data_IF_796727330339
#
_entry.id   IF_796727330339
#
_cell.length_a   1.000
_cell.length_b   1.000
_cell.length_c   1.000
_cell.angle_alpha   90.00
_cell.angle_beta   90.00
_cell.angle_gamma   90.00
#
_symmetry.space_group_name_H-M   'P 1'
#
loop_
_entity.id
_entity.type
_entity.pdbx_description
1 polymer ?
#
# COMPACT_ATOMS: atom_id res chain seq x y z
N UNK A 1 23.06 -1.33 15.70
CA UNK A 1 21.54 -1.83 15.71
C UNK A 1 20.88 -0.54 15.13
N UNK A 2 19.73 -0.51 14.62
CA UNK A 2 18.66 0.48 14.27
C UNK A 2 17.99 0.24 15.08
N UNK A 3 17.25 1.25 16.32
CA UNK A 3 16.03 1.41 16.83
C UNK A 3 14.67 1.39 15.79
N UNK A 4 13.81 0.59 16.46
CA UNK A 4 12.15 1.50 16.18
C UNK A 4 11.98 2.65 15.18
N UNK A 5 12.67 3.51 16.26
CA UNK A 5 12.51 4.59 16.40
C UNK A 5 13.01 5.13 14.52
N UNK A 6 14.41 4.79 14.77
CA UNK A 6 14.98 5.08 13.33
C UNK A 6 14.68 4.39 12.31
N UNK A 7 14.11 3.54 12.14
CA UNK A 7 13.27 2.57 11.17
C UNK A 7 11.98 3.41 10.89
N UNK A 8 11.00 3.48 11.70
CA UNK A 8 9.64 4.55 11.49
C UNK A 8 10.19 5.85 10.91
N UNK A 9 11.07 6.85 11.25
CA UNK A 9 11.86 7.73 10.62
C UNK A 9 11.99 7.63 9.65
N UNK A 10 12.64 6.89 8.74
CA UNK A 10 13.08 6.39 7.12
C UNK A 10 11.56 6.30 6.69
N UNK A 11 11.00 5.15 7.34
CA UNK A 11 9.87 4.79 6.58
C UNK A 11 8.47 6.20 6.43
N UNK A 12 8.61 7.20 7.31
CA UNK A 12 7.48 8.03 7.28
C UNK A 12 8.51 9.27 6.36
N UNK A 13 9.81 9.44 5.95
CA UNK A 13 10.58 9.90 5.19
C UNK A 13 10.56 9.57 4.01
N UNK A 14 10.54 8.26 3.34
CA UNK A 14 9.58 7.48 2.48
C UNK A 14 8.23 7.71 2.00
N UNK A 15 7.04 7.57 2.63
CA UNK A 15 5.67 7.13 2.98
C UNK A 15 5.04 8.61 4.16
N UNK A 16 5.36 9.54 3.40
CA UNK A 16 4.72 10.30 4.77
C UNK A 16 3.25 10.58 5.05
N UNK A 17 3.00 10.50 6.37
CA UNK A 17 1.81 10.40 6.74
C UNK A 17 1.13 11.34 6.43
N UNK A 18 1.68 12.89 6.38
CA UNK A 18 0.56 13.72 5.48
C UNK A 18 0.05 13.28 4.15
N UNK A 19 0.61 12.10 3.51
CA UNK A 19 0.08 11.97 2.19
C UNK A 19 -1.51 10.86 2.42
N UNK A 20 -1.95 10.71 4.10
CA UNK A 20 -3.07 9.43 3.80
C UNK A 20 -4.26 10.64 3.53
N UNK A 21 -5.12 10.15 3.25
CA UNK A 21 -6.13 10.05 3.14
C UNK A 21 -6.68 10.98 4.44
N UNK A 22 -7.98 11.69 4.47
CA UNK A 22 -8.21 12.28 5.82
C UNK A 22 -9.26 11.11 6.90
N UNK A 23 -9.91 10.36 6.40
CA UNK A 23 -10.55 9.02 6.81
C UNK A 23 -9.20 7.79 7.49
N UNK A 24 -7.88 8.03 7.50
CA UNK A 24 -6.82 7.23 7.11
C UNK A 24 -6.10 7.36 7.85
N UNK A 25 -5.63 6.25 8.69
CA UNK A 25 -4.96 6.59 10.22
C UNK A 25 -3.97 5.72 9.96
N UNK A 26 -2.41 5.66 9.24
CA UNK A 26 -1.49 4.61 9.03
C UNK A 26 0.07 5.15 9.85
N UNK A 27 0.82 4.66 9.93
CA UNK A 27 2.02 4.18 10.85
C UNK A 27 2.24 3.80 11.95
N UNK A 28 3.27 3.93 12.82
CA UNK A 28 3.44 2.76 13.77
C UNK A 28 2.01 2.76 14.69
N UNK A 29 1.48 1.55 14.58
CA UNK A 29 -0.20 0.95 15.54
C UNK A 29 0.77 0.25 16.79
N UNK A 30 1.22 -1.00 16.69
CA UNK A 30 1.99 -1.23 18.19
C UNK A 30 3.53 -1.59 17.66
N UNK A 31 3.94 -0.90 19.16
CA UNK A 31 5.61 -1.23 19.06
C UNK A 31 6.27 -0.28 20.29
N UNK A 32 7.01 -0.46 20.56
CA UNK A 32 8.20 0.26 21.56
C UNK A 32 9.17 0.92 20.57
N UNK A 33 9.11 1.92 20.42
CA UNK A 33 10.21 3.12 19.69
C UNK A 33 11.87 2.96 20.39
N UNK A 34 12.23 2.43 21.48
CA UNK A 34 13.37 2.01 21.94
C UNK A 34 13.65 0.61 21.38
N UNK A 35 13.17 -0.34 20.97
CA UNK A 35 13.31 -2.14 20.41
C UNK A 35 14.55 -1.74 19.69
N UNK A 36 15.44 -2.53 19.22
CA UNK A 36 16.04 -2.71 18.31
C UNK A 36 15.59 -3.14 17.48
N UNK A 37 15.86 -3.45 16.17
CA UNK A 37 14.95 -3.94 14.23
C UNK A 37 16.19 -4.52 13.90
N UNK A 38 16.02 -5.71 13.73
CA UNK A 38 17.10 -6.38 12.75
C UNK A 38 16.29 -6.74 11.61
N UNK A 39 15.09 -7.58 11.39
CA UNK A 39 14.08 -8.47 11.03
C UNK A 39 12.89 -7.86 10.61
N UNK A 40 12.94 -7.62 9.50
CA UNK A 40 11.47 -7.02 9.06
C UNK A 40 10.84 -7.78 7.80
N UNK A 41 9.65 -7.80 8.11
CA UNK A 41 8.65 -8.60 7.38
C UNK A 41 7.84 -7.61 6.46
N UNK A 42 7.31 -8.22 5.29
CA UNK A 42 6.11 -7.26 4.83
C UNK A 42 4.78 -8.18 4.75
N UNK A 43 3.56 -7.82 4.86
CA UNK A 43 1.98 -8.30 4.31
C UNK A 43 1.31 -7.24 3.72
N UNK A 44 0.49 -7.74 2.86
CA UNK A 44 -0.84 -7.03 2.74
C UNK A 44 -1.45 -6.78 3.60
N UNK A 45 -1.58 -7.58 4.18
CA UNK A 45 -2.89 -7.77 5.80
C UNK A 45 -2.25 -8.00 7.22
N UNK A 46 -2.22 -7.91 8.11
CA UNK A 46 -2.28 -8.46 9.58
C UNK A 46 -3.45 -9.34 10.09
N UNK A 47 -3.14 -9.98 9.24
CA UNK A 47 -4.11 -11.54 9.39
C UNK A 47 -3.31 -12.01 10.94
N UNK A 48 -3.93 -13.05 11.47
CA UNK A 48 -3.77 -13.53 12.73
C UNK A 48 -2.76 -14.53 12.11
N UNK A 49 -3.12 -15.41 10.95
CA UNK A 49 -1.99 -16.34 10.22
C UNK A 49 -0.54 -15.44 10.03
N UNK A 50 -0.83 -14.29 9.34
CA UNK A 50 0.41 -13.92 9.08
C UNK A 50 1.03 -13.13 10.45
N UNK A 51 0.29 -12.58 11.62
CA UNK A 51 0.93 -12.44 13.07
C UNK A 51 1.52 -13.71 13.83
N UNK A 52 1.02 -14.49 13.42
CA UNK A 52 1.42 -15.73 13.55
C UNK A 52 2.88 -16.57 13.21
N UNK A 53 2.89 -16.26 11.57
CA UNK A 53 3.94 -16.43 11.14
C UNK A 53 5.35 -15.41 11.28
N UNK A 54 5.13 -14.19 11.36
CA UNK A 54 6.00 -13.20 11.81
C UNK A 54 6.53 -13.91 13.25
N UNK A 55 5.62 -13.68 13.90
CA UNK A 55 6.11 -14.07 15.46
C UNK A 55 6.87 -15.25 15.46
N UNK A 56 6.85 -16.81 15.26
CA UNK A 56 7.36 -17.62 14.71
C UNK A 56 8.79 -17.60 14.44
N UNK A 57 9.00 -16.62 13.21
CA UNK A 57 9.98 -15.92 12.17
C UNK A 57 11.14 -15.13 12.95
N UNK A 58 10.50 -15.08 14.66
CA UNK A 58 11.39 -13.92 14.47
C UNK A 58 11.17 -12.68 14.35
N UNK A 59 10.58 -11.54 13.58
CA UNK A 59 10.01 -10.27 13.40
C UNK A 59 10.27 -9.52 14.12
N UNK A 60 11.15 -8.25 14.26
CA UNK A 60 10.90 -7.68 15.23
C UNK A 60 9.62 -6.52 14.38
N UNK A 61 9.74 -6.03 13.40
CA UNK A 61 8.77 -5.12 12.69
C UNK A 61 8.02 -5.89 11.52
N UNK A 62 6.80 -6.08 11.88
CA UNK A 62 6.36 -6.15 10.42
C UNK A 62 5.49 -5.00 9.87
N UNK A 63 5.66 -4.58 8.64
CA UNK A 63 5.03 -4.08 8.03
C UNK A 63 3.81 -4.05 6.88
N UNK A 64 2.92 -3.69 6.63
CA UNK A 64 1.58 -4.39 6.88
C UNK A 64 1.30 -2.86 5.56
N UNK A 65 0.08 -3.31 5.01
CA UNK A 65 -0.65 -2.37 3.54
C UNK A 65 -2.09 -2.02 4.64
N UNK A 66 -3.00 -2.94 4.11
CA UNK A 66 -4.16 -2.61 5.44
C UNK A 66 -3.98 -2.68 6.42
N UNK A 67 -4.84 -1.62 6.86
CA UNK A 67 -4.78 -1.11 8.79
C UNK A 67 -5.10 -2.28 9.80
N UNK A 68 -4.86 -3.27 10.83
CA UNK A 68 -5.29 -3.33 12.04
C UNK A 68 -6.76 -2.65 11.97
N UNK A 69 -6.73 -1.25 12.42
CA UNK A 69 -7.57 -0.56 12.91
C UNK A 69 -8.27 0.38 11.85
N UNK A 70 -9.30 -0.17 11.19
CA UNK A 70 -9.86 0.45 10.25
C UNK A 70 -11.21 1.62 10.96
N UNK A 71 -11.10 1.43 11.90
CA UNK A 71 -11.82 2.58 12.69
C UNK A 71 -11.43 2.76 13.97
N UNK A 72 -11.46 4.31 15.04
CA UNK A 72 -11.53 4.04 15.96
C UNK A 72 -11.94 3.14 16.96
N UNK A 73 -10.83 2.57 17.82
CA UNK A 73 -11.32 1.89 19.15
C UNK A 73 -11.36 1.97 20.40
N UNK A 74 -12.27 2.07 21.20
CA UNK A 74 -12.14 2.37 22.15
C UNK A 74 -11.74 1.13 23.87
N UNK A 75 -11.53 0.23 23.15
CA UNK A 75 -10.89 -0.76 23.90
C UNK A 75 -9.80 -2.23 23.23
N UNK A 76 -8.88 -2.42 23.62
CA UNK A 76 -7.90 -3.14 23.14
C UNK A 76 -7.69 -4.51 24.28
N UNK A 77 -8.81 -5.20 23.60
CA UNK A 77 -8.79 -6.17 24.90
C UNK A 77 -9.14 -7.63 23.98
N UNK A 78 -8.69 -9.12 25.06
CA UNK A 78 -8.46 -10.26 24.18
C UNK A 78 -10.34 -10.63 23.80
N UNK A 79 -11.02 -9.87 23.92
CA UNK A 79 -12.34 -10.52 23.26
C UNK A 79 -12.74 -10.25 22.06
N UNK A 80 -12.03 -9.44 21.40
CA UNK A 80 -12.03 -9.94 19.60
C UNK A 80 -10.28 -9.58 18.99
N UNK A 81 -10.34 -10.12 17.69
CA UNK A 81 -9.51 -10.74 17.23
C UNK A 81 -7.86 -9.21 17.02
N UNK A 82 -8.60 -8.51 16.81
CA UNK A 82 -7.68 -6.98 17.02
C UNK A 82 -6.93 -7.11 18.28
N UNK A 83 -7.81 -7.25 19.79
CA UNK A 83 -6.88 -7.03 20.72
C UNK A 83 -5.86 -8.37 20.89
N UNK A 84 -6.34 -9.59 20.50
CA UNK A 84 -5.12 -10.57 20.33
C UNK A 84 -3.98 -10.21 19.48
N UNK A 85 -4.25 -9.73 18.32
CA UNK A 85 -3.25 -9.55 17.53
C UNK A 85 -2.09 -8.45 18.56
N UNK A 86 -2.57 -7.15 19.01
CA UNK A 86 -1.75 -6.76 19.56
C UNK A 86 -1.30 -7.23 21.14
N UNK A 87 -1.85 -8.01 21.86
CA UNK A 87 -1.72 -8.56 23.02
C UNK A 87 -0.40 -9.24 22.42
N UNK A 88 -0.54 -10.56 21.06
CA UNK A 88 0.85 -11.33 20.70
C UNK A 88 1.76 -10.04 20.14
N UNK A 89 1.62 -9.42 19.42
CA UNK A 89 2.94 -8.74 19.22
C UNK A 89 3.63 -8.01 20.23
N UNK A 90 2.89 -7.75 21.06
CA UNK A 90 3.29 -7.10 22.59
C UNK A 90 4.10 -7.91 22.87
N UNK A 91 3.94 -8.73 23.42
CA UNK A 91 4.73 -10.07 24.26
C UNK A 91 5.61 -11.09 23.25
N UNK A 92 5.16 -10.53 21.96
CA UNK A 92 6.86 -11.08 21.01
C UNK A 92 8.02 -9.98 21.49
N UNK A 93 7.62 -8.89 21.87
CA UNK A 93 8.38 -7.71 21.06
C UNK A 93 8.53 -7.35 19.27
N UNK A 94 7.03 -7.59 18.91
CA UNK A 94 7.14 -7.50 17.18
C UNK A 94 6.67 -6.27 16.95
N UNK A 95 6.69 -5.18 16.45
CA UNK A 95 6.60 -3.84 16.36
C UNK A 95 5.30 -4.09 15.09
N UNK A 96 3.87 -3.55 14.52
CA UNK A 96 3.51 -3.60 13.52
C UNK A 96 3.30 -1.88 13.16
N UNK A 97 3.85 -1.37 11.73
CA UNK A 97 3.81 -0.48 11.07
C UNK A 97 2.89 -0.45 10.01
N UNK A 98 2.16 0.04 9.54
CA UNK A 98 1.12 0.29 8.24
C UNK A 98 1.53 1.78 7.34
N UNK A 99 1.19 1.43 6.16
CA UNK A 99 1.69 2.17 5.00
C UNK A 99 0.41 1.95 4.12
N UNK A 100 -0.82 2.45 4.16
CA UNK A 100 -1.74 2.79 3.35
C UNK A 100 -1.98 3.47 2.86
N UNK A 101 -2.98 4.47 2.57
CA UNK A 101 -2.80 5.50 1.54
C UNK A 101 -2.44 6.70 1.35
N UNK A 102 -1.30 6.66 2.38
CA UNK A 102 -0.52 7.31 2.10
C UNK A 102 0.76 7.06 1.39
N UNK A 103 1.34 5.58 1.76
CA UNK A 103 1.45 4.55 0.47
C UNK A 103 1.60 4.48 -0.78
N UNK A 104 0.05 4.38 -1.25
CA UNK A 104 -0.53 4.51 -2.15
C UNK A 104 0.17 6.02 -3.20
N UNK A 105 0.00 6.77 -2.27
CA UNK A 105 0.42 8.33 -3.02
C UNK A 105 1.34 8.77 -2.85
N UNK A 106 2.48 8.18 -2.88
CA UNK A 106 4.23 8.75 -1.99
C UNK A 106 4.64 8.26 -3.38
N UNK A 107 5.82 8.60 -4.06
CA UNK A 107 6.83 8.85 -4.97
C UNK A 107 7.55 7.40 -4.76
N UNK A 108 7.71 6.30 -5.68
CA UNK A 108 7.84 5.01 -5.75
C UNK A 108 6.68 4.14 -4.45
N UNK A 109 5.77 4.50 -4.28
CA UNK A 109 4.53 4.10 -4.15
C UNK A 109 3.92 2.89 -4.46
N UNK A 110 2.82 2.44 -3.88
CA UNK A 110 1.87 1.00 -4.71
C UNK A 110 1.80 2.06 -6.01
N UNK A 111 1.03 2.51 -5.95
CA UNK A 111 0.56 3.34 -7.74
C UNK A 111 1.89 3.44 -8.52
N UNK A 112 2.88 4.07 -8.07
CA UNK A 112 4.02 3.80 -9.26
C UNK A 112 4.64 2.54 -9.79
N UNK A 113 4.62 1.75 -8.50
CA UNK A 113 5.33 0.34 -8.69
C UNK A 113 4.35 -0.39 -9.51
N UNK A 114 3.19 -0.47 -9.83
CA UNK A 114 1.96 -0.94 -9.94
C UNK A 114 1.74 -0.76 -11.74
N UNK A 115 2.54 0.92 -12.06
CA UNK A 115 2.44 1.71 -13.53
C UNK A 115 3.49 1.10 -13.63
N UNK A 116 5.13 1.02 -12.80
CA UNK A 116 5.92 0.55 -13.54
C UNK A 116 5.89 -1.01 -13.91
N UNK A 117 4.94 -1.91 -13.49
CA UNK A 117 5.04 -2.70 -13.78
C UNK A 117 4.26 -2.94 -15.00
N UNK A 118 3.16 -2.40 -15.00
CA UNK A 118 2.26 -2.45 -16.36
C UNK A 118 3.48 -1.81 -17.87
N UNK A 119 4.08 -1.06 -17.12
CA UNK A 119 5.19 -0.56 -18.62
C UNK A 119 4.72 0.88 -19.01
N UNK A 120 4.34 1.63 -18.12
CA UNK A 120 3.86 2.84 -17.99
C UNK A 120 5.10 3.71 -18.22
N UNK A 121 5.44 4.75 -19.15
CA UNK A 121 5.99 5.75 -19.25
C UNK A 121 5.44 6.99 -18.50
N UNK A 122 6.49 7.76 -18.96
CA UNK A 122 5.81 9.72 -18.39
C UNK A 122 4.62 9.52 -17.52
N UNK A 123 5.01 8.90 -16.49
CA UNK A 123 4.06 8.63 -15.16
C UNK A 123 3.76 10.45 -14.25
N UNK A 124 2.88 10.56 -14.50
CA UNK A 124 2.33 11.61 -13.57
C UNK A 124 0.74 10.95 -12.67
N UNK A 125 0.58 11.51 -11.26
CA UNK A 125 -0.63 11.05 -10.25
C UNK A 125 -1.60 11.37 -10.89
N UNK A 126 -2.87 10.58 -10.65
CA UNK A 126 -4.44 10.38 -11.18
C UNK A 126 -4.55 11.55 -10.66
N UNK A 127 -4.54 11.44 -9.08
CA UNK A 127 -5.11 12.34 -8.04
C UNK A 127 -4.30 13.25 -7.62
N UNK A 128 -3.14 14.31 -7.73
CA UNK A 128 -2.09 15.18 -7.50
C UNK A 128 -2.41 15.56 -6.11
N UNK A 129 -1.29 15.56 -4.74
CA UNK A 129 -1.26 16.36 -3.90
C UNK A 129 -0.36 17.42 -4.15
N UNK A 130 -0.94 18.46 -3.48
CA UNK A 130 -0.06 19.48 -3.57
C UNK A 130 1.08 20.08 -2.27
N UNK A 131 2.35 19.67 -2.71
CA UNK A 131 3.06 19.33 -1.40
C UNK A 131 4.35 20.42 -2.02
N UNK A 132 4.56 21.48 -1.79
CA UNK A 132 5.75 22.17 -1.82
C UNK A 132 6.83 21.94 -1.35
N UNK A 133 6.75 20.76 -0.59
CA UNK A 133 8.60 19.92 -0.29
C UNK A 133 8.59 18.83 -0.61
N UNK A 134 7.42 18.34 -1.49
CA UNK A 134 7.75 17.17 -2.43
C UNK A 134 8.92 17.31 -3.43
N UNK A 135 9.81 16.47 -3.65
CA UNK A 135 10.75 16.64 -4.68
C UNK A 135 10.43 16.13 -5.82
N UNK A 136 9.23 15.48 -5.90
CA UNK A 136 8.47 14.25 -7.23
C UNK A 136 6.62 14.50 -6.75
N UNK A 137 6.46 14.64 -8.13
CA UNK A 137 4.81 14.53 -8.24
C UNK A 137 4.30 13.38 -7.28
N UNK A 138 3.50 13.99 -6.18
CA UNK A 138 2.58 12.45 -5.28
C UNK A 138 1.43 12.82 -5.10
N UNK A 139 0.69 11.70 -5.22
CA UNK A 139 -0.83 11.77 -4.99
C UNK A 139 -1.28 10.29 -5.47
N UNK A 140 -2.73 10.01 -5.40
CA UNK A 140 -3.44 8.59 -5.53
C UNK A 140 -3.12 8.64 -7.12
N UNK A 141 -2.94 6.97 -6.58
CA UNK A 141 -2.70 6.60 -8.51
C UNK A 141 -2.07 7.44 -9.89
N UNK A 142 -1.76 6.53 -11.19
CA UNK A 142 -0.68 7.14 -11.84
C UNK A 142 -1.54 6.97 -12.65
N UNK A 143 -1.07 7.98 -14.31
CA UNK A 143 -1.87 8.18 -15.38
C UNK A 143 -0.39 7.98 -15.86
N UNK A 144 -0.37 7.34 -16.84
CA UNK A 144 1.02 6.95 -17.84
C UNK A 144 0.85 6.81 -19.32
N UNK A 145 1.94 6.36 -20.02
CA UNK A 145 1.61 6.09 -21.87
C UNK A 145 2.29 4.76 -21.44
N UNK A 146 1.62 4.28 -22.41
CA UNK A 146 2.15 3.16 -23.41
C UNK A 146 3.43 3.46 -23.96
N UNK A 147 4.62 2.46 -24.26
CA UNK A 147 5.52 3.16 -25.11
C UNK A 147 5.23 3.22 -26.75
N UNK A 148 4.15 2.09 -27.13
CA UNK A 148 3.65 1.88 -28.11
C UNK A 148 2.26 1.38 -27.72
N UNK A 149 1.05 2.21 -28.47
CA UNK A 149 -0.31 1.82 -28.49
C UNK A 149 -0.93 0.71 -28.75
N UNK A 150 -1.18 -0.48 -27.66
CA UNK A 150 -1.45 -2.12 -28.47
C UNK A 150 -2.93 -1.95 -28.05
N UNK A 151 -3.39 -3.25 -28.31
CA UNK A 151 -5.09 -3.61 -28.40
C UNK A 151 -5.13 -3.92 -26.86
N UNK A 152 -6.78 -3.67 -26.58
CA UNK A 152 -6.87 -3.79 -24.96
C UNK A 152 -6.74 -5.30 -24.14
N UNK A 153 -6.50 -6.25 -25.39
CA UNK A 153 -6.67 -7.89 -25.07
C UNK A 153 -4.92 -8.19 -24.59
N UNK A 154 -4.40 -7.55 -25.05
CA UNK A 154 -3.30 -7.89 -25.16
C UNK A 154 -2.36 -6.86 -24.30
N UNK A 155 -2.69 -5.85 -23.75
CA UNK A 155 -2.70 -5.72 -22.19
C UNK A 155 -3.10 -6.11 -21.35
N UNK A 156 -4.54 -6.28 -21.03
CA UNK A 156 -4.56 -7.24 -20.21
C UNK A 156 -3.79 -8.73 -19.84
N UNK A 157 -3.19 -9.13 -21.11
CA UNK A 157 -2.67 -10.08 -20.68
C UNK A 157 -1.43 -9.57 -20.01
N UNK A 158 -0.60 -8.42 -20.31
CA UNK A 158 0.05 -7.79 -19.76
C UNK A 158 0.16 -7.42 -18.27
N UNK A 159 -1.22 -6.80 -17.75
CA UNK A 159 -1.67 -7.04 -16.31
C UNK A 159 -1.45 -8.16 -15.86
N UNK A 160 -2.21 -9.66 -16.36
CA UNK A 160 -2.44 -10.49 -15.75
C UNK A 160 -0.73 -11.58 -15.56
N UNK A 161 -0.31 -11.09 -16.46
CA UNK A 161 1.58 -11.83 -16.30
C UNK A 161 2.18 -11.12 -15.05
N UNK A 162 1.57 -9.60 -14.90
CA UNK A 162 2.81 -8.89 -13.68
C UNK A 162 2.12 -9.13 -12.45
N UNK A 163 0.88 -9.30 -12.48
CA UNK A 163 0.12 -9.77 -11.27
C UNK A 163 -0.32 -11.50 -10.66
N UNK A 164 -0.30 -11.42 -8.87
CA UNK A 164 0.08 -12.51 -8.98
C UNK A 164 -1.72 -13.49 -8.98
N UNK A 165 -1.54 -14.79 -9.41
CA UNK A 165 -2.56 -15.80 -9.67
C UNK A 165 -3.87 -15.47 -8.55
N UNK A 166 -4.67 -14.97 -9.32
CA UNK A 166 -6.12 -15.13 -8.30
C UNK A 166 -7.48 -16.06 -9.44
N UNK A 167 -8.18 -16.56 -8.60
CA UNK A 167 -9.30 -17.35 -8.96
C UNK A 167 -9.97 -16.76 -9.94
N UNK A 168 -10.07 -15.60 -9.85
CA UNK A 168 -10.93 -14.33 -10.82
C UNK A 168 -10.25 -14.23 -11.98
N UNK A 169 -8.99 -14.18 -12.09
CA UNK A 169 -8.37 -13.45 -13.22
C UNK A 169 -8.43 -12.25 -12.71
N UNK A 170 -7.94 -11.69 -14.56
CA UNK A 170 -8.10 -9.93 -14.65
C UNK A 170 -10.02 -10.19 -15.44
N UNK A 171 -10.20 -9.42 -14.69
CA UNK A 171 -11.48 -8.96 -15.42
C UNK A 171 -11.70 -7.75 -16.14
N UNK A 172 -12.18 -7.90 -17.12
CA UNK A 172 -11.86 -6.73 -18.42
C UNK A 172 -13.67 -6.11 -18.99
N UNK A 173 -13.60 -4.92 -19.30
CA UNK A 173 -15.35 -4.42 -19.73
C UNK A 173 -14.21 -3.35 -20.61
N UNK A 174 -15.09 -3.61 -22.22
CA UNK A 174 -15.08 -2.80 -23.33
C UNK A 174 -14.83 -3.61 -24.49
N UNK A 175 -14.32 -3.25 -26.14
CA UNK A 175 -13.87 -3.61 -27.05
C UNK A 175 -12.21 -3.70 -26.86
N UNK A 176 -12.20 -5.07 -26.88
CA UNK A 176 -10.82 -6.05 -26.54
C UNK A 176 -9.77 -5.94 -28.15
N UNK A 177 -10.47 -5.25 -29.31
CA UNK A 177 -9.78 -4.82 -30.45
C UNK A 177 -9.38 -3.47 -29.92
N UNK A 178 -9.76 -2.50 -29.31
CA UNK A 178 -9.12 -0.79 -29.15
C UNK A 178 -8.40 -0.79 -28.09
N UNK A 179 -7.87 0.11 -29.27
CA UNK A 179 -6.10 0.59 -29.36
C UNK A 179 -6.12 1.37 -27.95
N UNK A 180 -5.28 1.10 -27.21
CA UNK A 180 -5.10 1.94 -26.13
C UNK A 180 -3.16 2.23 -26.15
N UNK A 181 -3.50 3.66 -25.40
CA UNK A 181 -2.38 4.38 -25.48
C UNK A 181 -1.69 5.27 -23.96
N UNK A 182 -2.80 5.00 -23.18
CA UNK A 182 -2.56 6.09 -22.09
C UNK A 182 -3.72 5.42 -20.97
N UNK A 183 -3.46 4.84 -19.72
CA UNK A 183 -3.52 4.28 -18.75
C UNK A 183 -3.77 4.84 -17.38
N UNK A 184 -4.82 4.70 -16.68
CA UNK A 184 -4.98 5.06 -15.42
C UNK A 184 -4.73 4.18 -14.39
N UNK A 185 -3.90 3.67 -13.61
CA UNK A 185 -3.52 2.78 -12.63
C UNK A 185 -4.12 3.31 -11.26
N UNK A 186 -4.66 2.66 -10.67
CA UNK A 186 -5.28 2.96 -9.42
C UNK A 186 -5.84 1.78 -8.06
N UNK A 187 -4.88 1.52 -7.60
CA UNK A 187 -4.51 0.33 -6.56
C UNK A 187 -5.69 0.84 -5.67
N UNK A 188 -6.19 -0.40 -5.14
CA UNK A 188 -7.28 -0.07 -4.06
C UNK A 188 -8.80 0.08 -4.52
N UNK A 189 -9.31 0.37 -3.62
CA UNK A 189 -11.26 0.66 -4.31
C UNK A 189 -11.10 2.34 -4.58
N UNK A 190 -11.90 2.60 -5.99
CA UNK A 190 -12.34 3.74 -6.26
C UNK A 190 -13.16 3.80 -5.26
N UNK A 191 -13.54 4.99 -4.29
CA UNK A 191 -14.66 5.62 -3.29
C UNK A 191 -14.37 6.95 -3.87
N UNK A 192 -15.80 6.94 -4.38
CA UNK A 192 -16.71 8.41 -4.86
C UNK A 192 -15.87 9.18 -5.67
N UNK A 193 -15.05 8.43 -6.94
CA UNK A 193 -14.88 9.55 -8.42
C UNK A 193 -16.41 10.05 -8.63
N UNK A 194 -16.89 11.31 -8.41
CA UNK A 194 -17.69 11.93 -8.77
C UNK A 194 -17.33 11.70 -10.32
N UNK A 195 -18.26 11.23 -11.12
CA UNK A 195 -18.37 10.59 -12.47
C UNK A 195 -18.32 12.40 -13.74
N UNK A 196 -18.16 13.56 -13.20
CA UNK A 196 -17.74 14.59 -13.61
C UNK A 196 -17.02 15.10 -14.15
N UNK A 197 -15.50 14.42 -14.24
CA UNK A 197 -14.03 14.90 -14.86
C UNK A 197 -12.95 13.99 -15.59
N UNK A 198 -13.87 13.15 -15.59
CA UNK A 198 -13.33 11.88 -16.69
C UNK A 198 -13.46 12.32 -18.60
#
# INVERSE_FOLDING_TARGET
>A
MATLKQVVDVLETLYPLRYAEQWDEPGLIVGDLRHDVRNIAFAADPSMAVIDQAIAGGIDLLICHHPLFFRSVHAVSGLGFRGEIVRKLNLAGCALWVGHTNADASYRGVGMAAADAFGLIEQRPLVPIEDPKAEHPVGLGRVGRLQEPIALRDFTRRVADALPYTELGVQVCGDLDATIGTVAVLPGKLTDCESSDI
#
